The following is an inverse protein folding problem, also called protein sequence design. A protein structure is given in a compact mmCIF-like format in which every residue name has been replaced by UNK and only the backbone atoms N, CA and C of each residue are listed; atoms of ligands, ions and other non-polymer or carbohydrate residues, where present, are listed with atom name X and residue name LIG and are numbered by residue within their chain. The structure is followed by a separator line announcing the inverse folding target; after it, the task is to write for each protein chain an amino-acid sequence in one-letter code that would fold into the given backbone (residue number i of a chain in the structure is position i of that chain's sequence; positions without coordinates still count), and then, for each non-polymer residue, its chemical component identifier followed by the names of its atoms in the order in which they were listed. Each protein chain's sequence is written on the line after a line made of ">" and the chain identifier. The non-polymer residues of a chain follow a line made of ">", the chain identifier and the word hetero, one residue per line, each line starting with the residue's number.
data_IF_898713842400
#
_entry.id   IF_898713842400
#
_cell.length_a   1.000
_cell.length_b   1.000
_cell.length_c   1.000
_cell.angle_alpha   90.00
_cell.angle_beta   90.00
_cell.angle_gamma   90.00
#
_symmetry.space_group_name_H-M   'P 1'
#
loop_
_entity.id
_entity.type
_entity.pdbx_description
1 polymer ?
#
# COMPACT_ATOMS: atom_id res chain seq x y z
N UNK A 1 3.48 -8.59 15.87
CA UNK A 1 3.19 -7.02 15.32
C UNK A 1 2.75 -7.29 14.44
N UNK A 2 1.47 -6.16 14.39
CA UNK A 2 0.79 -6.28 12.77
C UNK A 2 1.21 -4.61 12.63
N UNK A 3 0.82 -5.44 11.10
CA UNK A 3 1.76 -4.56 9.80
C UNK A 3 0.46 -4.36 8.90
N UNK A 4 0.53 -3.37 8.60
CA UNK A 4 -0.99 -2.70 7.59
C UNK A 4 -0.28 -2.23 5.84
N UNK A 5 -0.62 -3.66 5.11
CA UNK A 5 0.29 -3.59 3.78
C UNK A 5 -0.89 -2.45 2.59
N UNK A 6 -0.01 -1.83 2.12
CA UNK A 6 -0.22 -0.79 0.73
C UNK A 6 0.51 -1.27 -0.60
N UNK A 7 0.23 -1.55 -1.09
CA UNK A 7 1.34 -1.57 -2.55
C UNK A 7 0.37 -1.46 -4.02
N UNK A 8 1.30 -1.20 -4.60
CA UNK A 8 0.79 -0.72 -5.83
C UNK A 8 0.78 -1.83 -7.12
N UNK A 9 1.17 -3.20 -6.82
CA UNK A 9 1.81 -3.68 -7.63
C UNK A 9 0.33 -4.70 -8.61
N UNK A 10 0.50 -5.35 -9.46
CA UNK A 10 -0.98 -6.41 -9.81
C UNK A 10 -1.09 -7.11 -9.12
N UNK A 11 -2.12 -7.98 -9.25
CA UNK A 11 -3.20 -8.97 -8.22
C UNK A 11 -2.31 -10.16 -8.19
N UNK A 12 -1.47 -10.80 -9.16
CA UNK A 12 -0.55 -11.95 -8.93
C UNK A 12 0.72 -11.37 -8.69
N UNK A 13 1.29 -10.50 -8.30
CA UNK A 13 2.58 -9.67 -7.42
C UNK A 13 2.02 -9.74 -5.65
N UNK A 14 0.82 -9.03 -5.67
CA UNK A 14 1.11 -8.88 -4.51
C UNK A 14 0.02 -10.19 -3.68
N UNK A 15 -0.25 -10.91 -4.42
CA UNK A 15 -0.96 -12.47 -4.08
C UNK A 15 0.21 -13.28 -3.61
N UNK A 16 1.12 -12.96 -3.76
CA UNK A 16 2.75 -13.97 -3.44
C UNK A 16 3.41 -13.06 -2.31
N UNK A 17 3.25 -11.79 -2.10
CA UNK A 17 3.64 -10.90 -1.26
C UNK A 17 3.51 -11.65 0.00
N UNK A 18 1.86 -11.58 0.41
CA UNK A 18 1.63 -11.92 2.55
C UNK A 18 2.37 -13.03 2.44
N UNK A 19 2.11 -14.07 1.94
CA UNK A 19 2.11 -15.24 2.13
C UNK A 19 4.37 -15.32 2.34
N UNK A 20 4.64 -14.65 0.88
CA UNK A 20 5.89 -14.35 1.32
C UNK A 20 6.73 -13.27 2.41
N UNK A 21 5.97 -12.65 3.02
CA UNK A 21 6.32 -11.65 4.13
C UNK A 21 6.03 -12.38 5.44
N UNK A 22 4.92 -13.02 5.72
CA UNK A 22 4.73 -14.19 6.98
C UNK A 22 5.60 -15.24 6.68
N UNK A 23 5.91 -15.72 5.92
CA UNK A 23 7.23 -17.09 6.13
C UNK A 23 8.31 -16.02 6.51
N UNK A 24 8.78 -14.75 6.08
CA UNK A 24 10.06 -13.94 6.27
C UNK A 24 9.79 -13.69 7.71
N UNK A 25 9.34 -13.55 8.57
CA UNK A 25 8.48 -12.75 9.11
C UNK A 25 7.52 -13.20 9.93
N UNK A 26 7.51 -14.58 11.13
CA UNK A 26 6.62 -15.27 11.05
C UNK A 26 5.86 -14.21 12.74
N UNK A 27 6.79 -13.52 13.68
CA UNK A 27 6.33 -13.05 14.75
C UNK A 27 5.61 -11.72 14.12
N UNK A 28 5.11 -11.70 12.63
CA UNK A 28 4.38 -10.46 12.18
C UNK A 28 3.08 -10.72 11.41
N UNK A 29 2.20 -10.36 11.86
CA UNK A 29 0.30 -10.45 11.48
C UNK A 29 0.48 -9.24 10.05
N UNK A 30 1.09 -9.59 8.47
CA UNK A 30 0.62 -8.84 7.52
C UNK A 30 -1.00 -8.51 7.39
N UNK A 31 -1.42 -7.45 7.00
CA UNK A 31 -2.80 -7.27 6.94
C UNK A 31 -3.20 -6.79 5.31
N UNK A 32 -3.52 -6.90 4.64
CA UNK A 32 -3.34 -5.97 3.04
C UNK A 32 -4.63 -5.01 3.52
N UNK A 33 -4.40 -3.28 3.13
CA UNK A 33 -5.31 -2.43 3.22
C UNK A 33 -5.56 -2.20 1.56
N UNK A 34 -4.95 -2.14 0.92
CA UNK A 34 -5.28 -2.28 -0.90
C UNK A 34 -6.21 -2.91 -1.51
N UNK A 35 -7.54 -2.97 -2.44
CA UNK A 35 -8.19 -3.38 -2.72
C UNK A 35 -7.50 -4.29 -4.10
N UNK A 36 -7.60 -5.45 -4.08
CA UNK A 36 -7.62 -6.14 -5.18
C UNK A 36 -8.09 -5.79 -6.24
N UNK A 37 -7.59 -4.99 -7.23
CA UNK A 37 -8.57 -4.93 -8.45
C UNK A 37 -8.73 -6.06 -9.39
N UNK A 38 -9.38 -6.22 -9.58
CA UNK A 38 -10.01 -7.38 -10.73
C UNK A 38 -9.73 -6.88 -11.90
N UNK A 39 -8.68 -7.45 -12.54
CA UNK A 39 -7.87 -6.35 -13.97
C UNK A 39 -9.25 -7.12 -14.79
N UNK A 40 -10.39 -6.39 -15.35
CA UNK A 40 -10.89 -6.74 -16.40
C UNK A 40 -9.98 -7.15 -17.36
N UNK A 41 -10.23 -8.54 -18.04
CA UNK A 41 -9.16 -9.16 -18.81
C UNK A 41 -8.62 -8.13 -20.39
N UNK A 42 -7.78 -7.80 -20.55
CA UNK A 42 -7.35 -7.17 -21.62
C UNK A 42 -8.81 -7.12 -22.84
N UNK A 43 -9.15 -6.15 -22.74
CA UNK A 43 -10.33 -5.80 -24.08
C UNK A 43 -9.01 -5.50 -25.26
N UNK A 44 -9.56 -6.25 -26.45
CA UNK A 44 -7.58 -6.01 -27.29
C UNK A 44 -8.30 -4.29 -28.00
N UNK A 45 -8.74 -3.71 -27.62
CA UNK A 45 -8.59 -2.10 -28.04
C UNK A 45 -9.02 -1.14 -26.91
N UNK A 46 -8.58 -1.49 -25.37
CA UNK A 46 -8.60 -0.71 -24.16
C UNK A 46 -7.09 -0.66 -23.76
N UNK A 47 -6.74 1.52 -23.93
CA UNK A 47 -4.94 1.32 -23.30
C UNK A 47 -4.86 0.52 -22.32
N UNK A 48 -3.41 0.28 -22.61
CA UNK A 48 -3.07 -0.76 -21.59
C UNK A 48 -2.90 0.23 -20.20
N UNK A 49 -4.06 -0.72 -19.20
CA UNK A 49 -4.38 0.07 -18.01
C UNK A 49 -3.16 -0.17 -16.84
N UNK A 50 -2.08 0.42 -17.23
CA UNK A 50 -0.68 0.80 -16.42
C UNK A 50 -0.95 0.40 -14.86
N UNK A 51 0.25 -0.17 -14.47
CA UNK A 51 -0.21 -0.27 -13.07
C UNK A 51 -0.49 0.72 -11.99
N UNK A 52 -1.17 0.55 -10.79
CA UNK A 52 -1.01 2.11 -10.38
C UNK A 52 -0.45 2.42 -10.57
N UNK A 53 0.01 3.80 -10.73
CA UNK A 53 0.81 5.12 -11.05
C UNK A 53 0.96 5.33 -9.64
N UNK A 54 2.27 5.97 -8.80
CA UNK A 54 2.22 6.44 -7.65
C UNK A 54 1.45 6.95 -7.11
N UNK A 55 1.36 8.42 -8.08
CA UNK A 55 -0.35 8.83 -7.56
C UNK A 55 -1.69 8.39 -7.38
N UNK A 56 -1.97 7.44 -8.18
CA UNK A 56 -3.05 6.33 -7.58
C UNK A 56 -2.85 5.60 -5.97
N UNK A 57 -1.87 4.86 -5.81
CA UNK A 57 -1.25 4.66 -4.60
C UNK A 57 -1.85 5.46 -3.59
N UNK A 58 -1.03 6.70 -3.55
CA UNK A 58 -1.10 7.67 -2.62
C UNK A 58 -3.08 8.27 -2.47
N UNK A 59 -3.59 8.25 -3.33
CA UNK A 59 -5.41 8.16 -3.57
C UNK A 59 -5.67 7.21 -3.04
N UNK A 60 -5.08 6.37 -2.67
CA UNK A 60 -5.72 4.99 -1.97
C UNK A 60 -5.73 5.28 -0.87
N UNK A 61 -3.81 5.39 -0.27
CA UNK A 61 -3.52 5.47 1.15
C UNK A 61 -4.61 6.44 1.48
N UNK A 62 -4.44 7.66 1.16
CA UNK A 62 -5.84 8.72 1.90
C UNK A 62 -6.79 8.64 1.92
N UNK A 63 -7.65 7.83 1.35
CA UNK A 63 -8.94 7.34 1.44
C UNK A 63 -8.80 6.45 2.34
N UNK A 64 -8.09 4.97 1.89
CA UNK A 64 -8.44 3.62 2.64
C UNK A 64 -7.64 3.97 4.52
N UNK A 65 -6.76 4.66 4.13
CA UNK A 65 -5.92 4.53 5.86
C UNK A 65 -6.72 5.05 6.69
N UNK A 66 -7.73 6.38 6.39
CA UNK A 66 -8.50 7.05 8.16
C UNK A 66 -9.29 6.23 7.88
N UNK A 67 -10.12 4.95 7.75
CA UNK A 67 -11.39 4.39 7.38
C UNK A 67 -10.66 3.44 8.47
N UNK A 68 -9.53 3.03 7.97
CA UNK A 68 -9.21 1.36 8.62
C UNK A 68 -8.63 1.80 10.26
N UNK A 69 -7.96 3.17 9.97
CA UNK A 69 -7.52 3.40 11.40
C UNK A 69 -8.68 3.50 12.59
N UNK A 70 -9.88 4.32 11.83
CA UNK A 70 -11.18 4.41 12.82
C UNK A 70 -12.14 3.41 13.62
N UNK A 71 -11.26 2.44 12.56
CA UNK A 71 -12.67 0.95 12.85
C UNK A 71 -11.22 0.18 13.95
N UNK A 72 -9.81 0.39 13.90
CA UNK A 72 -9.01 -1.00 14.53
C UNK A 72 -7.71 -0.09 14.45
N UNK A 73 -7.92 1.17 15.31
CA UNK A 73 -6.26 1.90 15.09
C UNK A 73 -5.11 1.14 16.20
N UNK A 74 -5.82 0.33 16.96
CA UNK A 74 -5.41 -0.15 18.41
C UNK A 74 -4.63 -1.66 18.02
N UNK A 75 -5.06 -1.60 17.12
CA UNK A 75 -4.21 -2.88 16.23
C UNK A 75 -3.02 -3.03 15.33
N UNK A 76 -2.63 -1.38 14.76
CA UNK A 76 -1.72 -1.49 14.00
C UNK A 76 -0.84 -1.09 14.57
N UNK A 77 0.98 -1.78 14.69
CA UNK A 77 1.92 -1.00 14.53
C UNK A 77 2.62 -0.53 13.98
N UNK A 78 2.93 -0.80 12.85
CA UNK A 78 3.57 -0.27 11.08
C UNK A 78 2.59 -0.48 10.06
N UNK A 79 2.76 0.64 9.34
CA UNK A 79 2.00 0.98 7.91
C UNK A 79 3.04 0.66 6.78
N UNK A 80 3.06 -0.25 6.38
CA UNK A 80 4.02 -0.54 5.26
C UNK A 80 3.25 0.05 4.01
N UNK A 81 4.42 0.67 2.92
CA UNK A 81 3.72 0.84 1.56
C UNK A 81 5.14 0.30 1.28
N UNK A 82 4.47 -0.23 -0.27
CA UNK A 82 5.53 -1.26 -1.46
C UNK A 82 5.03 -0.20 -2.35
N UNK A 83 5.71 0.25 -3.09
CA UNK A 83 5.28 1.30 -4.63
C UNK A 83 6.45 0.55 -5.48
N UNK A 84 5.61 -0.07 -6.74
CA UNK A 84 6.62 -0.43 -7.47
C UNK A 84 8.07 0.05 -8.10
N UNK A 85 8.02 1.21 -7.25
CA UNK A 85 9.38 2.36 -7.81
C UNK A 85 9.70 2.26 -9.06
N UNK A 86 8.95 2.38 -10.24
CA UNK A 86 9.25 2.41 -11.77
C UNK A 86 8.92 4.05 -11.58
N UNK A 87 9.62 4.68 -10.82
CA UNK A 87 9.71 6.29 -10.92
C UNK A 87 10.68 6.65 -11.14
N UNK A 88 11.07 7.65 -11.75
CA UNK A 88 11.94 8.35 -12.31
C UNK A 88 13.09 9.28 -11.32
N UNK A 89 11.83 9.49 -10.02
CA UNK A 89 12.16 9.55 -8.62
C UNK A 89 11.92 8.86 -7.34
N UNK A 90 12.39 7.99 -6.90
CA UNK A 90 12.08 7.27 -6.14
C UNK A 90 12.24 8.13 -4.70
N UNK A 91 12.83 9.13 -4.48
CA UNK A 91 12.94 10.00 -3.12
C UNK A 91 11.76 10.66 -3.07
N UNK A 92 11.54 11.51 -4.26
CA UNK A 92 10.68 12.45 -4.34
C UNK A 92 9.12 11.48 -4.30
N UNK A 93 9.15 10.51 -5.07
CA UNK A 93 7.66 9.59 -4.39
C UNK A 93 7.92 8.98 -3.08
N UNK A 94 8.59 8.78 -2.58
CA UNK A 94 9.07 8.32 -1.53
C UNK A 94 8.36 9.61 -0.26
N UNK A 95 8.76 10.68 -0.37
CA UNK A 95 8.40 11.85 -0.28
C UNK A 95 6.63 12.48 -0.40
N UNK A 96 6.19 12.47 -1.22
CA UNK A 96 5.07 12.29 -1.45
C UNK A 96 3.84 11.35 -1.20
N UNK A 97 4.19 10.23 -0.58
CA UNK A 97 3.59 8.90 0.40
C UNK A 97 3.53 9.65 1.28
N UNK A 98 4.99 9.76 2.15
CA UNK A 98 4.98 10.10 3.33
C UNK A 98 3.86 11.42 4.09
N UNK A 99 4.15 12.40 3.07
CA UNK A 99 3.35 13.78 2.84
C UNK A 99 1.91 12.91 2.97
N UNK A 100 1.08 12.62 2.44
CA UNK A 100 -0.12 11.88 2.33
C UNK A 100 -0.10 10.86 3.68
N UNK A 101 0.67 10.76 3.86
CA UNK A 101 0.13 9.69 5.36
C UNK A 101 0.21 10.57 6.58
N UNK A 102 1.47 12.06 6.24
CA UNK A 102 1.27 12.78 7.52
C UNK A 102 -0.28 13.59 7.53
N UNK A 103 -0.50 14.19 6.69
CA UNK A 103 -2.38 14.12 6.57
C UNK A 103 -3.09 13.86 7.30
N UNK A 104 -3.30 12.33 7.43
CA UNK A 104 -3.91 12.05 8.23
C UNK A 104 -3.68 12.00 10.22
N UNK A 105 -4.01 12.47 10.86
CA UNK A 105 -4.14 12.86 12.39
C UNK A 105 -3.61 11.75 13.02
N UNK A 106 -4.61 10.69 12.37
CA UNK A 106 -4.94 9.09 13.18
C UNK A 106 -3.41 7.89 13.17
N UNK A 107 -2.65 8.81 12.01
CA UNK A 107 -1.29 8.21 11.73
C UNK A 107 -0.72 8.62 12.28
N UNK A 108 -0.44 9.87 12.98
CA UNK A 108 0.68 10.97 13.43
C UNK A 108 1.72 9.99 13.99
N UNK A 109 1.24 9.23 14.91
CA UNK A 109 1.94 8.31 16.06
C UNK A 109 2.35 7.02 15.62
N UNK A 110 2.13 6.15 14.64
CA UNK A 110 2.23 5.39 14.09
C UNK A 110 3.53 5.56 13.43
N UNK A 111 4.67 4.19 13.37
CA UNK A 111 5.51 3.91 12.41
C UNK A 111 5.29 3.72 11.13
N UNK A 112 6.08 4.22 10.35
CA UNK A 112 6.10 3.88 8.35
C UNK A 112 7.46 3.57 8.07
N UNK A 113 6.75 2.30 6.92
CA UNK A 113 8.12 1.91 6.19
C UNK A 113 7.66 2.23 4.95
N UNK A 114 8.10 2.74 3.96
CA UNK A 114 7.79 3.23 2.56
C UNK A 114 9.32 3.11 1.50
N UNK A 115 8.88 1.91 0.55
CA UNK A 115 10.18 1.24 -0.21
C UNK A 115 8.99 0.71 -1.28
#
# INVERSE_FOLDING_TARGET
>A
MVVWVFAGGGEAEIRGLIPFLRKNFPGCSFIRQTPARNKPGSKPNKEVDRGITGKSLINRISKRLPQALKLRQSEVHLILVLDDLDCRDPVEQKNKILAAIAKIPEAVNLEKCVG
#
